data_IF_775143929030
#
_entry.id   IF_775143929030
#
_cell.length_a   1.000
_cell.length_b   1.000
_cell.length_c   1.000
_cell.angle_alpha   90.00
_cell.angle_beta   90.00
_cell.angle_gamma   90.00
#
_symmetry.space_group_name_H-M   'P 1'
#
loop_
_entity.id
_entity.type
_entity.pdbx_description
1 polymer ?
#
# COMPACT_ATOMS: atom_id res chain seq x y z
N UNK A 1 -9.48 -5.72 -1.87
CA UNK A 1 -9.11 -4.71 -0.46
C UNK A 1 -10.33 -3.99 0.66
N UNK A 2 -10.09 -4.90 1.56
CA UNK A 2 -10.33 -5.15 2.74
C UNK A 2 -9.20 -3.74 3.40
N UNK A 3 -10.38 -3.14 4.15
CA UNK A 3 -9.57 -1.66 5.12
C UNK A 3 -10.39 -2.20 6.79
N UNK A 4 -9.12 -2.12 7.16
CA UNK A 4 -8.87 -2.16 9.00
C UNK A 4 -8.90 -0.82 9.19
N UNK A 5 -10.04 -0.29 10.01
CA UNK A 5 -10.27 0.81 11.14
C UNK A 5 -10.27 0.29 12.60
N UNK A 6 -9.26 0.91 13.08
CA UNK A 6 -8.73 0.80 14.36
C UNK A 6 -9.08 2.27 15.01
N UNK A 7 -9.49 2.59 16.38
CA UNK A 7 -9.83 3.74 17.03
C UNK A 7 -8.75 3.39 18.22
N UNK A 8 -7.93 4.87 17.95
CA UNK A 8 -6.87 5.01 18.99
C UNK A 8 -7.52 5.17 20.99
N UNK A 9 -6.95 5.24 22.04
CA UNK A 9 -7.43 5.53 22.68
C UNK A 9 -7.37 7.51 22.70
N UNK A 10 -6.69 8.07 22.21
CA UNK A 10 -6.58 9.52 21.86
C UNK A 10 -7.75 10.15 21.15
N UNK A 11 -8.87 8.83 20.89
CA UNK A 11 -10.03 9.22 20.14
C UNK A 11 -9.28 9.49 17.87
N UNK A 12 -8.26 9.30 17.64
CA UNK A 12 -7.44 9.22 16.34
C UNK A 12 -8.03 7.61 15.74
N UNK A 13 -8.50 7.94 14.33
CA UNK A 13 -8.60 6.99 13.64
C UNK A 13 -7.72 6.11 12.85
N UNK A 14 -6.95 5.30 12.70
CA UNK A 14 -6.36 4.44 12.11
C UNK A 14 -6.71 3.21 10.77
N UNK A 15 -6.53 3.78 9.64
CA UNK A 15 -6.73 3.27 8.59
C UNK A 15 -5.90 2.44 7.79
N UNK A 16 -5.85 1.15 7.86
CA UNK A 16 -4.74 0.36 6.94
C UNK A 16 -5.41 -0.68 6.19
N UNK A 17 -4.62 -1.14 5.39
CA UNK A 17 -4.98 -2.22 4.24
C UNK A 17 -3.78 -3.04 4.10
N UNK A 18 -4.77 -4.01 5.27
CA UNK A 18 -3.36 -5.19 5.05
C UNK A 18 -2.53 -6.00 3.98
N UNK A 19 -3.44 -5.60 2.92
CA UNK A 19 -3.07 -6.51 1.45
C UNK A 19 -1.70 -5.47 1.04
N UNK A 20 -1.51 -4.30 1.28
CA UNK A 20 -0.41 -3.24 0.71
C UNK A 20 0.37 -3.19 1.93
N UNK A 21 1.31 -3.79 2.24
CA UNK A 21 2.36 -3.50 3.21
C UNK A 21 2.76 -2.19 3.24
N UNK A 22 2.32 -1.54 4.55
CA UNK A 22 2.89 0.39 4.19
C UNK A 22 1.96 1.08 4.34
N UNK A 23 0.75 0.74 3.48
CA UNK A 23 -0.41 1.38 3.79
C UNK A 23 -1.07 1.83 4.39
N UNK A 24 -0.61 2.85 5.54
CA UNK A 24 -1.52 3.27 7.07
C UNK A 24 -1.49 4.95 7.01
N UNK A 25 -2.73 4.88 7.15
CA UNK A 25 -3.17 6.30 7.32
C UNK A 25 -3.56 7.25 8.67
N UNK A 26 -3.84 8.17 9.16
CA UNK A 26 -4.47 8.37 10.70
C UNK A 26 -4.91 9.82 10.13
N UNK A 27 -6.44 9.28 10.47
CA UNK A 27 -7.82 10.42 10.01
C UNK A 27 -8.03 10.66 11.85
N UNK A 28 -8.46 12.44 11.62
CA UNK A 28 -9.73 12.60 13.39
C UNK A 28 -10.96 12.19 12.91
N UNK A 29 -11.40 11.58 11.75
CA UNK A 29 -12.98 10.80 11.81
C UNK A 29 -12.24 9.60 10.58
N UNK A 30 -13.35 8.71 10.87
CA UNK A 30 -13.52 7.35 10.10
C UNK A 30 -13.46 7.70 8.74
N UNK A 31 -14.36 8.90 8.38
CA UNK A 31 -14.48 9.08 6.44
C UNK A 31 -13.07 9.58 6.16
N UNK A 32 -12.68 10.11 7.06
CA UNK A 32 -11.36 10.73 6.43
C UNK A 32 -10.33 9.79 6.34
N UNK A 33 -10.33 8.99 7.26
CA UNK A 33 -9.30 7.91 7.53
C UNK A 33 -9.07 7.02 6.03
N UNK A 34 -10.30 6.92 5.72
CA UNK A 34 -11.20 5.58 4.77
C UNK A 34 -10.63 6.36 3.04
N UNK A 35 -10.98 7.85 3.16
CA UNK A 35 -10.75 8.62 1.89
C UNK A 35 -8.70 8.12 1.92
N UNK A 36 -8.43 8.55 2.95
CA UNK A 36 -6.97 8.99 2.58
C UNK A 36 -6.28 7.84 2.50
N UNK A 37 -6.84 6.52 2.89
CA UNK A 37 -6.55 5.12 2.60
C UNK A 37 -6.55 4.86 1.45
N UNK A 38 -7.75 5.14 0.60
CA UNK A 38 -8.11 5.14 -0.46
C UNK A 38 -7.10 5.33 -1.54
N UNK A 39 -7.01 6.69 -1.30
CA UNK A 39 -5.66 7.63 -2.32
C UNK A 39 -4.57 6.83 -2.07
N UNK A 40 -3.73 6.60 -1.11
CA UNK A 40 -2.25 6.37 -0.66
C UNK A 40 -2.34 4.35 -1.50
N UNK A 41 -3.60 3.85 -1.08
CA UNK A 41 -3.49 2.61 -1.55
C UNK A 41 -3.75 2.84 -3.60
N UNK A 42 -4.31 3.58 -4.04
CA UNK A 42 -3.88 3.83 -5.46
C UNK A 42 -2.98 4.74 -5.89
N UNK A 43 -2.58 5.54 -5.20
CA UNK A 43 -0.69 5.67 -5.52
C UNK A 43 0.18 4.85 -5.14
N UNK A 44 0.14 3.32 -4.64
CA UNK A 44 0.59 2.55 -3.94
C UNK A 44 0.73 1.66 -5.58
N UNK A 45 -0.82 1.19 -5.59
CA UNK A 45 -0.93 0.45 -7.03
C UNK A 45 -0.48 1.16 -8.07
N UNK A 46 -0.42 2.78 -8.65
CA UNK A 46 0.45 3.35 -9.71
C UNK A 46 1.80 2.74 -9.53
N UNK A 47 1.85 2.90 -8.42
CA UNK A 47 4.04 3.33 -8.18
C UNK A 47 4.18 1.52 -8.44
N UNK A 48 3.50 0.63 -7.88
CA UNK A 48 3.86 -1.04 -8.24
C UNK A 48 3.55 -1.44 -9.56
N UNK A 49 2.30 -0.89 -10.68
CA UNK A 49 2.31 -1.09 -11.69
C UNK A 49 3.63 -0.16 -12.72
N UNK A 50 4.31 0.81 -12.57
CA UNK A 50 5.56 1.49 -12.67
C UNK A 50 6.81 0.67 -12.13
N UNK A 51 6.90 0.14 -11.25
CA UNK A 51 7.89 -0.31 -11.16
C UNK A 51 8.00 -2.41 -11.36
N UNK A 52 6.83 -2.68 -12.31
CA UNK A 52 6.76 -4.47 -12.70
C UNK A 52 7.50 -4.01 -14.21
N UNK A 53 7.57 -2.75 -14.60
CA UNK A 53 8.77 -2.09 -16.12
C UNK A 53 10.17 -2.16 -15.49
N UNK A 54 10.72 -2.07 -14.37
CA UNK A 54 11.44 -2.40 -13.81
C UNK A 54 12.32 -4.06 -13.18
N UNK A 55 11.05 -4.49 -13.39
CA UNK A 55 11.39 -5.98 -13.15
C UNK A 55 11.74 -6.69 -13.97
N UNK A 56 11.22 -6.20 -15.12
CA UNK A 56 11.90 -7.37 -16.61
C UNK A 56 13.11 -6.81 -16.87
N UNK A 57 14.33 -7.07 -16.00
CA UNK A 57 15.74 -7.03 -16.41
C UNK A 57 16.77 -7.83 -15.25
N UNK A 58 15.74 -8.33 -14.72
CA UNK A 58 16.97 -8.92 -13.21
C UNK A 58 16.54 -10.79 -13.29
N UNK A 59 15.45 -11.37 -14.04
CA UNK A 59 15.37 -12.81 -14.27
C UNK A 59 15.94 -13.16 -15.70
N UNK A 60 16.65 -12.90 -16.89
CA UNK A 60 17.08 -13.16 -17.99
C UNK A 60 18.75 -13.15 -18.04
N UNK A 61 19.40 -12.93 -17.23
CA UNK A 61 20.94 -12.92 -16.99
C UNK A 61 21.22 -13.78 -15.55
N UNK A 62 20.87 -15.42 -15.96
CA UNK A 62 22.07 -16.34 -15.59
C UNK A 62 23.03 -17.08 -16.45
N UNK A 63 24.18 -16.41 -16.33
CA UNK A 63 24.80 -16.90 -17.62
C UNK A 63 25.73 -18.17 -16.64
N UNK A 64 24.65 -19.46 -16.66
CA UNK A 64 25.21 -20.50 -15.84
C UNK A 64 24.71 -21.87 -15.99
N UNK A 65 25.02 -22.43 -17.58
CA UNK A 65 25.77 -23.74 -16.76
C UNK A 65 26.13 -24.21 -19.19
N UNK A 66 27.40 -24.65 -19.00
CA UNK A 66 28.13 -25.41 -20.60
C UNK A 66 28.47 -24.81 -21.40
#
# INVERSE_FOLDING_TARGET
>A
MRIELEREDDGRWIAEIPELPGVMVYGATREQAISKVKALALRTMADQICSWVRSCFLMDCLPSHV
#
